data_IF_336390502351
#
_entry.id   IF_336390502351
#
_cell.length_a   1.000
_cell.length_b   1.000
_cell.length_c   1.000
_cell.angle_alpha   90.00
_cell.angle_beta   90.00
_cell.angle_gamma   90.00
#
_symmetry.space_group_name_H-M   'P 1'
#
loop_
_entity.id
_entity.type
_entity.pdbx_description
1 polymer ?
#
# COMPACT_ATOMS: atom_id res chain seq x y z
N UNK A 1 -15.65 -0.12 11.28
CA UNK A 1 -15.32 -0.69 9.66
C UNK A 1 -14.95 -1.83 10.00
N UNK A 2 -16.02 -3.35 9.41
CA UNK A 2 -14.88 -4.21 9.54
C UNK A 2 -13.95 -4.17 8.49
N UNK A 3 -12.99 -4.54 8.30
CA UNK A 3 -11.56 -4.13 7.15
C UNK A 3 -12.11 -5.15 6.81
N UNK A 4 -11.99 -5.34 5.20
CA UNK A 4 -12.21 -6.33 4.14
C UNK A 4 -11.54 -7.69 4.54
N UNK A 5 -9.84 -7.52 5.28
CA UNK A 5 -8.95 -7.99 5.09
C UNK A 5 -9.17 -9.08 6.51
N UNK A 6 -10.05 -8.80 7.35
CA UNK A 6 -10.18 -9.31 8.42
C UNK A 6 -11.12 -10.67 8.47
N UNK A 7 -12.19 -10.40 6.82
CA UNK A 7 -12.73 -11.50 6.43
C UNK A 7 -12.13 -12.22 5.57
N UNK A 8 -11.01 -11.94 5.66
CA UNK A 8 -9.88 -13.20 4.45
C UNK A 8 -8.67 -13.79 5.19
N UNK A 9 -8.39 -14.09 5.98
CA UNK A 9 -7.03 -14.10 7.13
C UNK A 9 -6.78 -15.35 6.77
N UNK A 10 -6.77 -16.17 5.69
CA UNK A 10 -6.38 -16.94 4.90
C UNK A 10 -5.93 -16.69 3.59
N UNK A 11 -6.26 -15.52 2.87
CA UNK A 11 -5.80 -14.89 1.68
C UNK A 11 -3.58 -15.07 2.20
N UNK A 12 -3.07 -15.99 0.61
CA UNK A 12 -1.94 -16.03 0.45
C UNK A 12 -1.45 -14.57 -0.45
N UNK A 13 -1.75 -14.54 -1.16
CA UNK A 13 -1.45 -13.85 -2.74
C UNK A 13 -2.81 -12.17 -2.81
N UNK A 14 -2.57 -11.37 -2.71
CA UNK A 14 -3.43 -9.95 -2.54
C UNK A 14 -2.69 -8.93 -3.85
N UNK A 15 -3.31 -8.48 -4.60
CA UNK A 15 -3.03 -7.69 -6.04
C UNK A 15 -3.91 -6.48 -5.52
N UNK A 16 -3.62 -5.35 -5.63
CA UNK A 16 -4.68 -4.16 -5.14
C UNK A 16 -4.19 -3.34 -6.32
N UNK A 17 -4.71 -2.31 -6.91
CA UNK A 17 -5.04 -1.16 -8.12
C UNK A 17 -5.43 -0.22 -7.24
N UNK A 18 -4.75 0.97 -7.11
CA UNK A 18 -5.25 1.71 -6.68
C UNK A 18 -5.21 3.39 -7.31
N UNK A 19 -6.58 3.96 -7.56
CA UNK A 19 -6.73 5.04 -8.02
C UNK A 19 -6.89 6.08 -7.56
N UNK A 20 -7.86 5.98 -6.76
CA UNK A 20 -8.13 7.75 -6.07
C UNK A 20 -7.44 7.55 -4.48
N UNK A 21 -7.02 7.03 -3.75
CA UNK A 21 -6.67 6.46 -2.35
C UNK A 21 -5.21 6.54 -2.25
N UNK A 22 -4.62 7.12 -1.21
CA UNK A 22 -3.11 6.85 -1.20
C UNK A 22 -3.22 6.50 0.02
N UNK A 23 -2.76 5.32 0.45
CA UNK A 23 -2.58 4.54 1.60
C UNK A 23 -1.17 4.50 1.56
N UNK A 24 -0.33 5.00 2.72
CA UNK A 24 1.13 4.87 3.04
C UNK A 24 1.70 3.87 3.11
N UNK A 25 3.03 3.50 2.95
CA UNK A 25 3.51 2.09 3.17
C UNK A 25 3.33 1.56 4.80
N UNK A 26 3.45 2.39 5.56
CA UNK A 26 3.12 2.31 7.45
C UNK A 26 1.89 1.86 7.29
N UNK A 27 0.61 2.24 6.76
CA UNK A 27 -0.85 2.03 6.95
C UNK A 27 -1.13 0.49 6.23
N UNK A 28 -0.54 -0.38 4.99
CA UNK A 28 -0.50 -1.40 4.00
C UNK A 28 0.50 -2.18 5.37
N UNK A 29 1.46 -1.92 5.76
CA UNK A 29 2.01 -2.69 6.55
C UNK A 29 1.35 -2.69 7.62
N UNK A 30 0.55 -2.08 8.73
CA UNK A 30 -0.30 -2.10 10.01
C UNK A 30 -1.22 -3.50 9.55
N UNK A 31 -2.14 -2.98 8.66
CA UNK A 31 -2.82 -3.84 7.60
C UNK A 31 -2.97 -5.40 7.15
N UNK A 32 -1.77 -5.34 6.49
CA UNK A 32 -1.00 -6.78 6.64
C UNK A 32 -0.29 -7.47 7.60
N UNK A 33 -0.13 -6.82 8.56
CA UNK A 33 0.45 -7.59 9.83
C UNK A 33 -0.61 -8.03 10.95
N UNK A 34 -1.85 -7.75 10.76
CA UNK A 34 -2.63 -7.20 11.88
C UNK A 34 -3.49 -8.52 11.50
N UNK A 35 -3.81 -8.19 9.98
CA UNK A 35 -5.19 -8.88 9.42
C UNK A 35 -5.40 -9.82 8.20
N UNK A 36 -3.57 -9.99 7.40
CA UNK A 36 -3.36 -10.81 6.70
C UNK A 36 -2.00 -11.83 6.80
N UNK A 37 -2.01 -12.84 7.98
CA UNK A 37 -1.09 -13.09 8.46
C UNK A 37 -0.47 -14.36 7.48
N UNK A 38 -1.45 -14.76 6.68
CA UNK A 38 -1.03 -16.04 6.22
C UNK A 38 -0.12 -15.36 4.44
N UNK A 39 -0.26 -13.95 4.38
CA UNK A 39 0.02 -13.24 3.18
C UNK A 39 1.10 -13.70 2.66
N UNK A 40 1.89 -13.80 1.40
CA UNK A 40 2.58 -14.49 1.10
C UNK A 40 3.59 -13.36 -0.15
N UNK A 41 2.20 -13.13 -1.27
CA UNK A 41 2.85 -12.16 -2.28
C UNK A 41 1.41 -11.09 -2.02
N UNK A 42 2.16 -9.92 -1.76
CA UNK A 42 1.54 -8.45 -1.82
C UNK A 42 1.99 -7.56 -3.41
N UNK A 43 1.01 -7.32 -4.29
CA UNK A 43 1.16 -6.86 -5.46
C UNK A 43 0.71 -5.23 -5.24
N UNK A 44 0.90 -4.49 -5.34
CA UNK A 44 0.91 -3.22 -5.72
C UNK A 44 1.05 -2.17 -6.66
N UNK A 45 0.06 -1.99 -6.69
CA UNK A 45 -0.19 -0.62 -8.43
C UNK A 45 -0.69 1.09 -7.99
N UNK A 46 -0.25 1.66 -8.18
CA UNK A 46 -0.73 2.98 -7.94
C UNK A 46 -0.22 3.75 -9.73
N UNK A 47 -2.03 4.38 -9.81
CA UNK A 47 -1.38 5.52 -10.74
C UNK A 47 -1.59 6.95 -10.07
N UNK A 48 -0.08 7.06 -10.45
CA UNK A 48 0.68 8.53 -9.86
C UNK A 48 0.08 9.58 -10.57
N UNK A 49 -0.45 9.09 -11.84
CA UNK A 49 -0.96 10.99 -12.43
C UNK A 49 -2.86 10.63 -11.92
N UNK A 50 -3.30 9.73 -11.19
CA UNK A 50 -4.15 10.53 -10.37
C UNK A 50 -3.92 10.80 -9.30
N UNK A 51 -2.89 10.77 -8.65
CA UNK A 51 -2.77 11.20 -6.91
C UNK A 51 -2.33 12.69 -7.21
N UNK A 52 -1.92 13.09 -8.79
CA UNK A 52 -1.58 14.43 -8.83
C UNK A 52 -2.69 14.93 -9.40
N UNK A 53 -4.17 14.69 -9.56
CA UNK A 53 -5.27 15.57 -9.65
C UNK A 53 -5.93 15.73 -8.80
N UNK A 54 -5.85 14.70 -6.81
CA UNK A 54 -6.15 15.33 -6.03
C UNK A 54 -6.13 16.26 -5.39
N UNK A 55 -4.34 16.64 -5.68
CA UNK A 55 -4.12 17.48 -4.97
C UNK A 55 -3.47 18.92 -5.86
N UNK A 56 -4.32 19.94 -5.95
CA UNK A 56 -3.90 20.95 -7.23
C UNK A 56 -2.70 21.39 -6.85
N UNK A 57 -1.65 21.02 -5.95
CA UNK A 57 -0.25 21.66 -5.76
C UNK A 57 0.59 20.68 -6.07
N UNK A 58 1.13 20.68 -7.15
CA UNK A 58 2.27 19.96 -7.51
C UNK A 58 3.58 19.92 -6.70
N UNK A 59 4.04 18.87 -6.07
CA UNK A 59 5.26 18.63 -5.61
C UNK A 59 5.46 17.25 -5.79
N UNK A 60 6.27 17.20 -7.04
CA UNK A 60 7.48 15.90 -7.10
C UNK A 60 7.81 15.35 -5.63
N UNK A 61 8.45 16.35 -4.60
CA UNK A 61 8.48 16.01 -2.97
C UNK A 61 7.68 15.04 -2.28
N UNK A 62 6.25 15.51 -2.41
CA UNK A 62 5.10 14.70 -1.89
C UNK A 62 5.09 13.25 -2.43
N UNK A 63 5.25 13.21 -3.38
CA UNK A 63 5.30 11.78 -4.31
C UNK A 63 6.76 10.63 -3.29
N UNK A 64 7.61 11.70 -3.62
CA UNK A 64 9.17 10.84 -3.32
C UNK A 64 8.43 10.76 -1.83
N UNK A 65 8.16 11.75 -0.85
CA UNK A 65 7.70 11.35 0.35
C UNK A 65 7.29 10.10 0.87
N UNK A 66 5.89 10.06 -0.42
CA UNK A 66 5.24 8.56 -0.39
C UNK A 66 5.73 7.53 -0.60
N UNK A 67 6.95 7.64 -1.45
CA UNK A 67 7.20 6.52 -2.05
C UNK A 67 8.37 6.27 -0.60
N UNK A 68 9.06 7.08 0.13
CA UNK A 68 9.83 6.59 0.90
C UNK A 68 9.16 5.72 2.29
N UNK A 69 8.04 6.02 2.46
CA UNK A 69 7.32 5.36 3.60
C UNK A 69 7.48 3.79 2.92
N UNK A 70 7.04 3.62 1.75
CA UNK A 70 7.38 2.35 0.94
C UNK A 70 9.18 1.13 1.27
N UNK A 71 9.97 2.75 1.76
CA UNK A 71 11.74 2.19 1.85
C UNK A 71 11.96 1.73 2.72
N UNK A 72 10.93 0.74 3.42
CA UNK A 72 11.60 -0.21 5.07
C UNK A 72 12.00 -1.57 4.53
N UNK A 73 12.81 -2.04 5.19
CA UNK A 73 13.30 -3.56 5.55
C UNK A 73 11.75 -4.17 5.24
N UNK A 74 10.72 -4.02 5.83
CA UNK A 74 9.68 -4.64 5.75
C UNK A 74 9.48 -5.15 4.35
N UNK A 75 9.41 -4.06 3.22
CA UNK A 75 8.85 -3.94 2.09
C UNK A 75 10.19 -4.85 0.97
N UNK A 76 11.57 -4.10 1.46
CA UNK A 76 12.67 -4.62 0.75
C UNK A 76 12.53 -5.86 0.78
N UNK A 77 12.93 -6.49 2.08
CA UNK A 77 12.92 -7.61 2.05
C UNK A 77 11.90 -8.95 1.82
N UNK A 78 11.02 -8.63 2.14
CA UNK A 78 9.97 -9.47 1.89
C UNK A 78 9.25 -9.54 0.89
N UNK A 79 9.23 -8.98 -0.22
CA UNK A 79 8.54 -8.67 -1.51
C UNK A 79 9.65 -8.18 -2.83
N UNK A 80 10.48 -8.66 -3.11
CA UNK A 80 11.53 -8.90 -4.35
C UNK A 80 10.88 -10.08 -5.01
#
# INVERSE_FOLDING_TARGET
MTSLFKLLPSITRLKVEIYSITLDGHQWKEMIVNYLPQLKNFQFKIDLDLCRSIDDSTNEDKVDQYLSTYRTSFWIEHHQ
#
